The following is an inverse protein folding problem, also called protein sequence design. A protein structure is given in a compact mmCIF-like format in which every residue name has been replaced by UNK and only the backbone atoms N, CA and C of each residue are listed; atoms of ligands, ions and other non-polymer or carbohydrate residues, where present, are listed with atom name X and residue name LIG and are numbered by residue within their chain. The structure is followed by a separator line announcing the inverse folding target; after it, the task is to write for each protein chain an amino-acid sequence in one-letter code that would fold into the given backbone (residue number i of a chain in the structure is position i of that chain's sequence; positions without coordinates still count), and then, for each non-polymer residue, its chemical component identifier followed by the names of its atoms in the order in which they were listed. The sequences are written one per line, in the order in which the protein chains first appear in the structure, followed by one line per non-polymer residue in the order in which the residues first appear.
data_IF_569661073528
#
_entry.id   IF_569661073528
#
_cell.length_a   1.000
_cell.length_b   1.000
_cell.length_c   1.000
_cell.angle_alpha   90.00
_cell.angle_beta   90.00
_cell.angle_gamma   90.00
#
_symmetry.space_group_name_H-M   'P 1'
#
loop_
_entity.id
_entity.type
_entity.pdbx_description
1 polymer ?
#
# COMPACT_ATOMS: atom_id res chain seq x y z
N UNK A 1 -39.95 2.20 -46.50
CA UNK A 1 -39.73 1.03 -46.05
C UNK A 1 -38.88 -0.33 -46.27
N UNK A 2 -37.05 -0.23 -45.59
CA UNK A 2 -36.28 -1.04 -46.02
C UNK A 2 -35.26 -0.35 -45.02
N UNK A 3 -35.06 -1.31 -43.44
CA UNK A 3 -34.17 -1.49 -42.59
C UNK A 3 -32.82 -0.63 -42.84
N UNK A 4 -32.79 0.21 -41.40
CA UNK A 4 -31.36 0.66 -41.30
C UNK A 4 -31.14 -0.64 -40.25
N UNK A 5 -29.47 -0.55 -40.00
CA UNK A 5 -28.47 -0.82 -39.10
C UNK A 5 -28.42 -2.36 -38.97
N UNK A 6 -27.10 -2.94 -39.05
CA UNK A 6 -26.26 -4.43 -38.28
C UNK A 6 -25.19 -3.39 -37.45
N UNK A 7 -25.60 -3.03 -36.07
CA UNK A 7 -23.99 -3.23 -35.00
C UNK A 7 -23.70 -4.51 -34.56
N UNK A 8 -22.59 -5.07 -34.83
CA UNK A 8 -22.72 -5.99 -33.88
C UNK A 8 -22.49 -5.82 -32.36
N UNK A 9 -23.06 -6.51 -31.31
CA UNK A 9 -22.69 -6.27 -29.96
C UNK A 9 -21.89 -7.30 -29.55
N UNK A 10 -20.81 -6.35 -29.61
CA UNK A 10 -19.35 -7.46 -28.98
C UNK A 10 -19.85 -7.36 -27.20
N UNK A 11 -20.35 -7.98 -26.68
CA UNK A 11 -20.16 -8.13 -25.34
C UNK A 11 -19.00 -8.59 -25.16
N UNK A 12 -18.26 -7.28 -24.20
CA UNK A 12 -17.14 -7.19 -23.44
C UNK A 12 -17.23 -8.64 -22.25
N UNK A 13 -16.84 -9.26 -22.14
CA UNK A 13 -16.65 -10.44 -21.00
C UNK A 13 -15.79 -10.07 -20.11
N UNK A 14 -16.14 -8.64 -19.22
CA UNK A 14 -15.57 -7.76 -17.90
C UNK A 14 -16.05 -8.94 -17.13
N UNK A 15 -14.98 -9.84 -16.93
CA UNK A 15 -14.86 -10.57 -15.49
C UNK A 15 -15.07 -9.09 -14.27
N UNK A 16 -16.13 -9.74 -13.35
CA UNK A 16 -16.19 -8.89 -12.17
C UNK A 16 -14.82 -8.88 -11.51
N UNK A 17 -15.18 -7.59 -11.04
CA UNK A 17 -13.65 -7.63 -10.32
C UNK A 17 -13.86 -7.79 -8.73
N UNK A 18 -13.27 -8.16 -8.23
CA UNK A 18 -13.22 -9.11 -6.96
C UNK A 18 -12.71 -8.35 -5.67
N UNK A 19 -13.09 -8.03 -4.60
CA UNK A 19 -12.76 -7.50 -3.53
C UNK A 19 -12.38 -7.83 -2.16
N UNK A 20 -12.01 -7.79 -1.05
CA UNK A 20 -11.89 -8.31 -0.03
C UNK A 20 -12.63 -7.10 1.00
N UNK A 21 -13.24 -6.92 2.29
CA UNK A 21 -13.84 -6.53 2.87
C UNK A 21 -13.01 -6.12 4.15
N UNK A 22 -12.77 -5.03 4.84
CA UNK A 22 -11.90 -5.39 5.97
C UNK A 22 -12.57 -4.77 7.18
N UNK A 23 -13.21 -3.85 6.99
CA UNK A 23 -13.95 -3.15 8.19
C UNK A 23 -15.40 -4.03 8.41
N UNK A 24 -15.83 -5.38 7.79
CA UNK A 24 -16.62 -5.91 8.01
C UNK A 24 -18.12 -5.26 7.51
N UNK A 25 -17.99 -4.20 7.08
CA UNK A 25 -19.07 -3.17 6.28
C UNK A 25 -19.89 -4.19 4.91
N UNK A 26 -20.71 -3.44 4.38
CA UNK A 26 -21.65 -4.30 3.07
C UNK A 26 -21.20 -3.05 2.78
N UNK A 27 -20.85 -3.01 1.09
CA UNK A 27 -20.42 -2.19 0.42
C UNK A 27 -21.56 -2.45 -1.48
N UNK A 28 -22.31 -1.12 -1.11
CA UNK A 28 -22.81 -1.33 -2.85
C UNK A 28 -21.50 -1.21 -4.18
N UNK A 29 -21.79 -1.72 -4.89
CA UNK A 29 -20.77 -1.70 -5.93
C UNK A 29 -20.11 -0.61 -6.38
N UNK A 30 -20.67 0.57 -6.11
CA UNK A 30 -20.93 2.04 -6.30
C UNK A 30 -19.74 2.50 -5.09
N UNK A 31 -19.59 1.98 -4.29
CA UNK A 31 -19.31 2.57 -3.05
C UNK A 31 -17.60 2.12 -3.01
N UNK A 32 -17.46 0.46 -3.55
CA UNK A 32 -16.46 0.09 -3.39
C UNK A 32 -15.03 0.52 -4.07
N UNK A 33 -15.31 1.24 -5.33
CA UNK A 33 -13.84 2.32 -5.58
C UNK A 33 -13.68 3.29 -4.67
N UNK A 34 -14.77 3.96 -3.76
CA UNK A 34 -13.89 4.83 -3.21
C UNK A 34 -13.63 3.98 -1.61
N UNK A 35 -14.29 2.38 -1.10
CA UNK A 35 -13.58 2.20 -0.28
C UNK A 35 -12.37 1.51 -0.25
N UNK A 36 -11.93 1.51 -1.60
CA UNK A 36 -10.58 0.96 -1.88
C UNK A 36 -9.28 2.08 -1.83
N UNK A 37 -10.10 3.04 -2.23
CA UNK A 37 -9.23 4.65 -1.92
C UNK A 37 -8.42 4.86 -0.57
N UNK A 38 -9.46 4.32 0.23
CA UNK A 38 -9.15 4.59 1.92
C UNK A 38 -8.62 5.84 2.05
N UNK A 39 -9.93 6.64 2.81
CA UNK A 39 -9.58 7.80 3.27
C UNK A 39 -10.35 8.15 4.83
N UNK A 40 -9.91 7.56 5.46
CA UNK A 40 -10.33 8.19 7.15
C UNK A 40 -9.61 9.79 6.99
N UNK A 41 -10.20 10.48 6.95
CA UNK A 41 -9.57 12.10 6.41
C UNK A 41 -9.35 12.06 8.31
N UNK A 42 -8.02 11.72 8.13
CA UNK A 42 -6.80 12.31 9.56
C UNK A 42 -5.99 13.16 8.69
N UNK A 43 -5.47 14.66 9.54
CA UNK A 43 -4.90 15.34 8.92
C UNK A 43 -3.73 14.96 8.05
N UNK A 44 -3.25 15.17 6.98
CA UNK A 44 -2.12 14.42 6.64
C UNK A 44 -1.10 14.87 7.64
N UNK A 45 0.04 14.07 8.05
CA UNK A 45 1.24 14.85 8.72
C UNK A 45 2.16 15.66 7.44
N UNK A 46 2.16 16.86 8.21
CA UNK A 46 2.60 18.27 7.46
C UNK A 46 4.06 18.32 7.56
N UNK A 47 4.46 17.99 5.93
CA UNK A 47 5.90 18.20 5.54
C UNK A 47 7.17 18.90 6.50
N UNK A 48 8.03 19.20 6.56
CA UNK A 48 9.54 18.58 5.74
C UNK A 48 10.51 18.63 7.21
N UNK A 49 11.88 17.94 7.47
CA UNK A 49 12.91 18.70 7.36
C UNK A 49 13.45 17.95 5.63
N UNK A 50 14.44 18.80 5.76
CA UNK A 50 15.89 18.82 4.24
C UNK A 50 16.86 17.82 4.41
N UNK A 51 16.08 17.15 5.87
CA UNK A 51 17.76 16.36 6.57
C UNK A 51 17.28 14.69 5.93
N UNK A 52 18.29 14.12 5.94
CA UNK A 52 19.32 12.84 5.91
C UNK A 52 17.96 11.99 7.22
N UNK A 53 17.58 10.84 6.80
CA UNK A 53 17.20 9.96 7.96
C UNK A 53 17.82 8.62 8.23
N UNK A 54 18.62 8.62 8.71
CA UNK A 54 19.33 7.46 9.29
C UNK A 54 18.63 6.66 10.26
N UNK A 55 19.13 5.43 9.74
CA UNK A 55 18.45 4.26 10.42
C UNK A 55 19.28 3.20 10.69
N UNK A 56 19.64 3.03 11.88
CA UNK A 56 20.36 1.83 12.24
C UNK A 56 20.16 0.06 12.48
N UNK A 57 21.37 -0.30 11.78
CA UNK A 57 20.18 -1.80 11.29
C UNK A 57 20.13 -2.20 12.54
N UNK A 58 19.42 -3.08 12.66
CA UNK A 58 18.54 -3.56 13.84
C UNK A 58 19.47 -5.35 14.38
N UNK A 59 19.23 -5.81 15.42
CA UNK A 59 20.14 -6.99 15.41
C UNK A 59 19.91 -8.45 14.83
N UNK A 60 18.79 -8.14 14.32
CA UNK A 60 18.17 -9.01 13.57
C UNK A 60 18.75 -8.81 12.07
N UNK A 61 19.51 -7.98 11.48
CA UNK A 61 20.07 -7.52 10.53
C UNK A 61 19.00 -6.70 8.98
N UNK A 62 18.04 -6.38 9.70
CA UNK A 62 17.02 -5.49 9.27
C UNK A 62 17.02 -4.26 9.46
N UNK A 63 16.51 -3.08 8.45
CA UNK A 63 16.05 -1.98 8.74
C UNK A 63 14.55 -1.99 9.16
N UNK A 64 14.40 -0.76 10.34
CA UNK A 64 13.13 -0.90 10.91
C UNK A 64 12.83 0.81 10.83
N UNK A 65 11.78 1.27 10.29
CA UNK A 65 11.18 2.39 10.67
C UNK A 65 9.78 2.88 10.97
N UNK A 66 9.76 3.71 11.99
CA UNK A 66 8.60 3.88 12.14
C UNK A 66 7.81 5.12 11.53
N UNK A 67 6.50 4.58 11.60
CA UNK A 67 5.27 5.82 10.19
C UNK A 67 4.32 5.54 10.57
N UNK A 68 3.07 5.48 9.52
CA UNK A 68 2.21 5.66 9.96
C UNK A 68 1.59 5.38 8.45
N UNK A 69 0.53 4.31 8.24
CA UNK A 69 -0.49 4.50 7.49
C UNK A 69 -2.06 5.04 7.58
N UNK A 70 -1.95 5.89 6.52
CA UNK A 70 -3.99 6.73 7.12
C UNK A 70 -3.12 7.69 8.56
N UNK A 71 -2.03 7.75 8.86
CA UNK A 71 -2.02 8.36 10.39
C UNK A 71 -1.93 7.45 11.68
N UNK A 72 -2.38 6.08 11.26
CA UNK A 72 -2.08 5.02 12.00
C UNK A 72 -0.31 4.31 12.34
N UNK A 73 -0.43 4.65 13.71
CA UNK A 73 1.37 3.99 14.01
C UNK A 73 1.50 2.41 13.51
N UNK A 74 3.10 2.44 12.60
CA UNK A 74 3.14 1.27 11.62
C UNK A 74 4.28 1.68 11.37
N UNK A 75 5.42 0.12 12.34
CA UNK A 75 6.56 0.06 12.27
C UNK A 75 7.17 -0.89 11.20
N UNK A 76 7.72 -0.24 10.07
CA UNK A 76 8.11 -1.46 8.90
C UNK A 76 9.09 -1.45 8.69
N UNK A 77 9.36 -2.91 8.00
CA UNK A 77 10.80 -3.54 7.72
C UNK A 77 11.06 -3.00 6.51
N UNK A 78 12.27 -2.77 6.27
CA UNK A 78 12.74 -2.37 4.34
C UNK A 78 12.66 -3.89 3.86
N UNK A 79 11.76 -3.55 2.94
CA UNK A 79 12.17 -4.95 1.90
C UNK A 79 12.19 -4.32 0.30
N UNK A 80 12.95 -4.27 -0.09
CA UNK A 80 13.75 -4.14 -1.37
C UNK A 80 12.95 -5.11 -2.59
N UNK A 81 12.83 -6.22 -2.05
CA UNK A 81 12.09 -7.33 -2.52
C UNK A 81 10.48 -7.40 -2.78
N UNK A 82 10.34 -6.52 -1.93
CA UNK A 82 8.74 -6.44 -1.66
C UNK A 82 8.16 -5.24 -3.27
N UNK A 83 7.63 -5.78 -4.00
CA UNK A 83 7.26 -4.74 -5.01
C UNK A 83 6.20 -3.41 -4.01
N UNK A 84 5.13 -3.58 -3.12
CA UNK A 84 4.46 -3.07 -2.76
C UNK A 84 4.63 -3.16 -1.08
N UNK A 85 4.52 -1.60 -0.77
CA UNK A 85 4.38 -1.85 1.02
C UNK A 85 3.47 -1.96 1.50
N UNK A 86 3.38 -3.06 2.26
CA UNK A 86 2.52 -3.76 2.55
C UNK A 86 1.76 -4.14 4.32
N UNK A 87 0.63 -4.38 4.79
CA UNK A 87 0.25 -4.73 5.72
C UNK A 87 -0.43 -6.19 6.13
N UNK A 88 -0.24 -6.52 7.19
CA UNK A 88 -1.06 -7.68 8.08
C UNK A 88 -2.65 -7.03 8.07
N UNK A 89 -3.65 -7.92 8.05
CA UNK A 89 -4.73 -7.41 7.59
C UNK A 89 -5.51 -7.40 9.07
N UNK A 90 -5.13 -7.45 10.69
CA UNK A 90 -4.84 -6.78 11.18
C UNK A 90 -4.71 -5.50 11.58
N UNK A 91 -3.33 -5.26 11.15
CA UNK A 91 -3.12 -3.56 11.00
C UNK A 91 -3.78 -2.63 10.02
N UNK A 92 -3.76 -3.48 8.25
CA UNK A 92 -4.58 -2.66 7.77
C UNK A 92 -6.23 -1.98 8.10
N UNK A 93 -6.86 -3.09 8.98
CA UNK A 93 -7.82 -2.55 9.58
C UNK A 93 -8.51 -1.20 10.63
N UNK A 94 -6.75 -1.28 11.31
CA UNK A 94 -6.52 -0.46 12.70
C UNK A 94 -6.58 1.13 11.35
N UNK A 95 -5.59 0.51 10.75
CA UNK A 95 -5.21 2.18 9.54
C UNK A 95 -6.39 2.90 8.67
N UNK A 96 -7.25 1.88 9.03
CA UNK A 96 -8.81 2.67 8.21
C UNK A 96 -9.08 2.20 7.26
N UNK A 97 -8.25 0.96 6.53
CA UNK A 97 -8.54 0.31 5.42
C UNK A 97 -10.20 -0.42 5.32
N UNK A 98 -11.06 -0.13 4.43
CA UNK A 98 -12.09 -0.55 4.90
C UNK A 98 -12.05 -1.98 3.39
N UNK A 99 -12.10 -1.33 2.49
CA UNK A 99 -11.93 -2.54 1.58
C UNK A 99 -10.29 -2.46 0.23
N UNK A 100 -10.12 -3.53 0.02
CA UNK A 100 -9.01 -3.41 -1.74
C UNK A 100 -9.38 -4.87 -2.61
N UNK A 101 -9.11 -4.28 -3.72
CA UNK A 101 -9.19 -5.14 -4.74
C UNK A 101 -8.43 -6.45 -4.42
N UNK A 102 -9.14 -7.69 -4.97
CA UNK A 102 -8.28 -9.05 -4.43
C UNK A 102 -7.40 -8.92 -6.00
N UNK A 103 -6.23 -9.55 -5.85
CA UNK A 103 -4.51 -8.92 -6.48
C UNK A 103 -4.22 -10.31 -6.56
N UNK A 104 -3.63 -11.21 -7.31
CA UNK A 104 -2.51 -12.29 -7.01
C UNK A 104 -1.05 -11.76 -6.91
N UNK A 105 -0.35 -11.98 -5.38
CA UNK A 105 1.21 -12.05 -5.52
C UNK A 105 1.93 -12.98 -5.15
N UNK A 106 3.16 -12.25 -5.70
CA UNK A 106 4.26 -13.44 -5.62
C UNK A 106 5.16 -13.27 -4.84
N UNK A 107 5.19 -13.73 -3.65
CA UNK A 107 6.20 -13.78 -2.51
C UNK A 107 6.54 -14.56 -1.83
N UNK A 108 7.64 -14.11 -1.27
CA UNK A 108 8.99 -15.10 -0.72
C UNK A 108 8.50 -16.26 -0.45
N UNK A 109 7.49 -15.69 0.21
CA UNK A 109 6.48 -17.75 1.34
C UNK A 109 5.69 -17.77 -0.50
N UNK A 110 6.02 -18.05 -1.06
CA UNK A 110 5.11 -18.42 -2.40
C UNK A 110 4.15 -17.79 -2.70
N UNK A 111 3.39 -18.20 -4.01
CA UNK A 111 2.24 -17.25 -4.33
C UNK A 111 1.00 -17.20 -3.27
N UNK A 112 0.09 -15.91 -3.31
CA UNK A 112 -0.79 -15.93 -2.58
C UNK A 112 -2.02 -15.02 -3.14
N UNK A 113 -3.05 -14.83 -2.56
CA UNK A 113 -4.15 -14.03 -2.77
C UNK A 113 -4.38 -12.85 -1.77
N UNK A 114 -4.03 -11.53 -1.86
CA UNK A 114 -4.47 -10.47 -1.10
C UNK A 114 -4.88 -9.23 -1.80
N UNK A 115 -5.24 -8.18 -0.92
CA UNK A 115 -6.22 -6.93 -1.22
C UNK A 115 -4.68 -5.66 -1.43
N UNK A 116 -5.45 -5.09 -3.04
CA UNK A 116 -4.43 -3.89 -3.53
C UNK A 116 -5.28 -2.79 -3.50
N UNK A 117 -4.80 -1.70 -1.80
CA UNK A 117 -5.62 -0.21 -2.32
C UNK A 117 -4.94 0.12 -2.88
N UNK A 118 -5.33 1.94 -3.22
CA UNK A 118 -5.46 2.58 -4.41
C UNK A 118 -4.43 3.85 -3.56
N UNK A 119 -5.16 4.64 -2.71
CA UNK A 119 -4.78 5.57 -2.43
C UNK A 119 -4.62 6.21 -0.34
N UNK A 120 -3.63 5.58 -0.32
CA UNK A 120 -2.86 5.66 1.12
C UNK A 120 -2.28 6.91 1.42
N UNK A 121 -2.35 7.44 2.67
CA UNK A 121 -1.18 8.51 3.15
C UNK A 121 -0.10 7.10 4.02
N UNK A 122 0.91 6.87 3.45
CA UNK A 122 2.06 6.55 4.20
C UNK A 122 3.15 7.96 4.70
N UNK A 123 3.32 7.69 5.80
CA UNK A 123 4.81 8.11 6.40
C UNK A 123 5.58 7.39 7.11
N UNK A 124 6.83 7.87 6.62
CA UNK A 124 8.32 6.85 6.80
C UNK A 124 9.53 8.25 7.59
N UNK A 125 9.85 7.63 8.91
CA UNK A 125 10.17 9.27 9.74
C UNK A 125 10.20 10.49 9.24
N UNK A 126 10.35 11.22 9.06
CA UNK A 126 10.00 12.29 8.30
C UNK A 126 9.30 12.79 7.39
N UNK A 127 8.94 12.20 6.34
CA UNK A 127 8.83 11.87 4.98
C UNK A 127 6.74 11.59 5.18
N UNK A 128 6.48 11.84 4.01
CA UNK A 128 4.95 11.40 3.80
C UNK A 128 4.82 11.28 2.10
N UNK A 129 4.66 9.98 1.76
CA UNK A 129 4.36 9.43 0.62
C UNK A 129 2.71 9.62 0.31
N UNK A 130 2.18 10.36 -0.35
CA UNK A 130 0.70 10.50 -0.74
C UNK A 130 0.26 9.39 -1.59
N UNK A 131 -1.22 9.07 -1.94
CA UNK A 131 -1.49 8.45 -2.63
C UNK A 131 -1.03 6.41 -3.09
N UNK A 132 -0.45 6.71 -2.56
CA UNK A 132 0.05 5.27 -2.14
C UNK A 132 0.14 3.88 -2.57
N UNK A 133 0.14 2.85 -3.00
CA UNK A 133 -1.39 1.31 -2.41
C UNK A 133 -0.19 0.97 -1.68
N UNK A 134 -1.42 0.37 -1.08
CA UNK A 134 -0.64 -0.78 -0.04
C UNK A 134 -1.37 -1.80 -0.31
N UNK A 135 -0.39 -3.04 -0.01
CA UNK A 135 -1.01 -4.32 -0.24
C UNK A 135 -1.33 -4.67 0.98
N UNK A 136 -2.46 -5.45 0.89
CA UNK A 136 -2.97 -6.35 2.75
C UNK A 136 -3.10 -7.96 2.24
N UNK A 137 -2.00 -8.55 2.89
CA UNK A 137 -1.73 -9.97 3.18
C UNK A 137 -1.98 -10.98 4.49
N UNK A 138 -3.05 -11.45 4.34
CA UNK A 138 -3.00 -12.65 5.74
C UNK A 138 -2.10 -13.56 6.43
N UNK A 139 -1.14 -13.72 5.07
CA UNK A 139 0.48 -14.86 5.62
C UNK A 139 1.72 -13.88 6.19
N UNK A 140 1.40 -12.15 5.79
CA UNK A 140 2.57 -11.45 6.15
C UNK A 140 2.50 -11.04 8.38
N UNK A 141 3.23 -11.47 8.63
CA UNK A 141 3.63 -11.02 9.98
C UNK A 141 4.12 -10.05 9.98
N UNK A 142 4.72 -9.44 9.67
CA UNK A 142 5.70 -7.91 10.09
C UNK A 142 5.05 -7.19 9.01
N UNK A 143 5.06 -5.49 8.85
CA UNK A 143 4.76 -4.89 8.02
C UNK A 143 5.97 -4.79 7.21
N UNK A 144 6.00 -4.61 5.91
CA UNK A 144 6.98 -3.70 4.82
C UNK A 144 6.69 -2.83 3.94
N UNK A 145 7.91 -1.93 4.21
CA UNK A 145 8.28 -0.96 3.62
C UNK A 145 8.98 -1.21 2.07
N UNK A 146 8.12 -1.06 0.94
CA UNK A 146 7.99 -1.48 -0.22
C UNK A 146 8.79 -1.13 -1.21
N UNK A 147 8.95 -0.88 -2.82
CA UNK A 147 9.67 -0.15 -3.70
C UNK A 147 8.73 0.77 -4.38
N UNK A 148 7.58 0.59 -3.89
CA UNK A 148 6.49 1.83 -4.44
C UNK A 148 6.98 3.15 -3.60
N UNK A 149 7.31 2.74 -2.13
CA UNK A 149 7.94 4.09 -1.17
C UNK A 149 9.20 4.16 -1.29
N UNK A 150 9.95 3.07 -1.69
CA UNK A 150 11.40 3.32 -0.78
C UNK A 150 12.02 4.04 -2.97
N UNK A 151 11.53 4.03 -3.74
CA UNK A 151 11.87 4.94 -4.73
C UNK A 151 11.45 5.91 -5.19
N UNK A 152 11.10 6.76 -4.23
CA UNK A 152 10.64 8.24 -3.72
C UNK A 152 12.03 8.72 -3.10
N UNK A 153 12.53 7.91 -2.53
CA UNK A 153 14.14 8.29 -1.42
C UNK A 153 15.82 7.75 -2.17
N UNK A 154 16.59 8.49 -2.19
CA UNK A 154 17.95 8.04 -2.09
C UNK A 154 18.18 7.31 -1.41
N UNK A 155 18.95 5.86 -1.39
CA UNK A 155 18.94 5.30 -0.49
C UNK A 155 20.54 4.73 -0.63
N UNK A 156 20.81 5.51 0.84
CA UNK A 156 22.18 4.84 1.04
C UNK A 156 22.74 3.57 2.32
N UNK A 157 23.96 3.10 2.02
CA UNK A 157 24.35 1.98 3.00
C UNK A 157 25.77 2.22 3.49
N UNK A 158 26.01 2.38 4.44
CA UNK A 158 27.32 2.87 5.12
C UNK A 158 27.46 2.20 6.46
N UNK A 159 28.53 1.29 6.94
CA UNK A 159 28.28 1.06 8.25
C UNK A 159 27.53 0.24 9.36
N UNK A 160 26.58 -0.34 8.69
CA UNK A 160 25.35 -0.76 9.02
C UNK A 160 24.37 0.20 9.07
N UNK A 161 24.53 1.60 8.72
CA UNK A 161 23.18 2.32 8.33
C UNK A 161 22.93 2.64 7.48
N UNK A 162 21.38 2.46 7.21
CA UNK A 162 20.83 3.23 5.99
C UNK A 162 20.87 4.52 6.29
N UNK A 163 21.20 5.43 5.18
CA UNK A 163 20.72 6.76 5.19
C UNK A 163 19.33 6.61 3.96
N UNK A 164 17.72 7.55 4.45
CA UNK A 164 17.36 8.00 3.60
C UNK A 164 17.32 9.33 3.49
N UNK A 165 17.20 9.58 1.52
CA UNK A 165 17.17 11.04 1.79
C UNK A 165 16.22 11.11 0.52
N UNK A 166 15.23 12.16 0.86
CA UNK A 166 14.20 12.54 -0.01
C UNK A 166 14.44 12.88 -1.83
N UNK A 167 14.60 12.02 -2.53
CA UNK A 167 14.47 12.42 -3.87
C UNK A 167 14.00 13.90 -4.26
N UNK A 168 15.07 14.43 -5.10
CA UNK A 168 13.96 15.98 -5.44
C UNK A 168 13.28 15.73 -6.45
#
# INVERSE_FOLDING_TARGET
MVRADMLGSGTLNIKPREYIIYDGQNYQSAQLETAIASPVIGKPAQRLGSSDYSVPRAADGHYYLSGTVNGFPVVFMVDTGAQYTSLPANLARNAGIRAARVTPFDTAAGRERGGLTAANAVTVGPFTVPNTPVAVMERLSTPLLGMDVLNRFQVFYAGGVMVLRSAR
#
